data_IF_994275779018
#
_entry.id   IF_994275779018
#
_cell.length_a   1.000
_cell.length_b   1.000
_cell.length_c   1.000
_cell.angle_alpha   90.00
_cell.angle_beta   90.00
_cell.angle_gamma   90.00
#
_symmetry.space_group_name_H-M   'P 1'
#
loop_
_entity.id
_entity.type
_entity.pdbx_description
1 polymer ?
#
# COMPACT_ATOMS: atom_id res chain seq x y z
N UNK A 1 2.77 46.42 22.36
CA UNK A 1 2.12 45.12 21.76
C UNK A 1 2.23 45.34 20.49
N UNK A 2 2.75 46.68 19.51
CA UNK A 2 2.80 46.96 18.31
C UNK A 2 4.12 46.72 17.38
N UNK A 3 5.29 46.44 18.07
CA UNK A 3 6.40 46.42 17.91
C UNK A 3 6.92 44.85 17.49
N UNK A 4 5.92 43.53 17.96
CA UNK A 4 6.84 42.53 17.58
C UNK A 4 6.07 41.72 16.61
N UNK A 5 5.18 41.90 16.06
CA UNK A 5 4.73 41.37 14.51
C UNK A 5 5.17 41.66 13.42
N UNK A 6 6.30 42.94 13.46
CA UNK A 6 6.93 43.43 12.47
C UNK A 6 8.26 42.82 11.97
N UNK A 7 8.18 42.47 13.31
CA UNK A 7 9.85 41.51 13.05
C UNK A 7 9.56 40.24 12.59
N UNK A 8 8.53 39.44 12.87
CA UNK A 8 7.88 38.36 12.43
C UNK A 8 8.17 38.34 10.63
N UNK A 9 7.43 39.43 10.07
CA UNK A 9 7.64 39.26 8.85
C UNK A 9 8.54 39.85 8.09
N UNK A 10 9.28 40.23 8.65
CA UNK A 10 11.12 40.56 8.54
C UNK A 10 11.83 39.29 8.25
N UNK A 11 11.84 38.19 9.71
CA UNK A 11 12.44 37.20 9.22
C UNK A 11 11.79 36.13 7.86
N UNK A 12 10.59 36.34 7.52
CA UNK A 12 10.35 35.45 6.62
C UNK A 12 10.46 36.19 5.28
N UNK A 13 11.23 37.56 5.05
CA UNK A 13 11.11 38.09 3.92
C UNK A 13 12.92 38.09 4.00
N UNK A 14 13.76 37.48 4.84
CA UNK A 14 14.76 37.53 4.14
C UNK A 14 15.45 35.95 4.16
N UNK A 15 14.61 34.81 5.16
CA UNK A 15 15.02 33.89 4.25
C UNK A 15 14.80 32.76 3.11
N UNK A 16 13.62 34.24 2.15
CA UNK A 16 13.42 33.83 1.07
C UNK A 16 14.47 33.98 -0.12
N UNK A 17 15.42 34.45 0.61
CA UNK A 17 16.49 34.56 -0.76
C UNK A 17 17.94 33.98 -0.74
N UNK A 18 17.55 33.16 0.37
CA UNK A 18 18.85 31.75 0.42
C UNK A 18 18.75 30.60 0.02
N UNK A 19 17.49 29.90 -0.11
CA UNK A 19 17.49 28.99 -0.44
C UNK A 19 17.58 28.41 -2.34
N UNK A 20 18.82 29.17 -3.12
CA UNK A 20 18.92 28.97 -4.16
C UNK A 20 20.04 28.01 -4.38
N UNK A 21 20.42 26.90 -3.12
CA UNK A 21 21.04 26.26 -3.21
C UNK A 21 20.46 24.74 -3.78
N UNK A 22 20.87 24.26 -4.86
CA UNK A 22 20.12 22.70 -5.41
C UNK A 22 20.13 21.46 -4.61
N UNK A 23 19.94 21.96 -3.28
CA UNK A 23 19.94 20.70 -2.33
C UNK A 23 18.62 19.83 -2.84
N UNK A 24 18.61 18.56 -2.95
CA UNK A 24 17.94 17.62 -3.53
C UNK A 24 16.87 17.48 -2.42
N UNK A 25 15.62 18.17 -2.97
CA UNK A 25 14.38 17.80 -2.16
C UNK A 25 14.12 16.97 -1.48
N UNK A 26 13.76 16.20 -0.19
CA UNK A 26 13.82 14.92 0.37
C UNK A 26 12.64 14.35 -0.44
N UNK A 27 12.46 13.08 -0.77
CA UNK A 27 11.46 12.57 -1.48
C UNK A 27 11.08 11.38 -0.24
N UNK A 28 9.65 11.74 -0.28
CA UNK A 28 9.21 10.70 0.72
C UNK A 28 8.53 9.12 -0.32
N UNK A 29 8.76 7.80 0.20
CA UNK A 29 7.82 7.35 -0.31
C UNK A 29 6.91 6.53 0.33
N UNK A 30 5.12 6.58 -0.06
CA UNK A 30 4.44 6.11 1.00
C UNK A 30 3.09 5.23 -0.02
N UNK A 31 2.22 4.07 0.65
CA UNK A 31 1.66 3.23 0.24
C UNK A 31 0.37 4.19 -0.14
N UNK A 32 -0.21 4.42 -1.36
CA UNK A 32 -1.53 5.49 -1.46
C UNK A 32 -2.56 4.49 -0.48
N UNK A 33 -3.25 5.16 0.46
CA UNK A 33 -4.76 4.19 1.09
C UNK A 33 -6.11 4.75 -0.02
N UNK A 34 -6.01 5.97 -0.21
CA UNK A 34 -6.79 6.48 -1.30
C UNK A 34 -6.14 6.38 -2.45
N UNK A 35 -6.85 5.93 -3.90
CA UNK A 35 -6.68 5.85 -5.34
C UNK A 35 -6.82 6.61 -5.99
N UNK A 36 -7.63 8.26 -5.17
CA UNK A 36 -8.12 9.12 -6.35
C UNK A 36 -7.05 9.95 -6.42
N UNK A 37 -5.74 9.96 -5.70
CA UNK A 37 -4.55 10.36 -6.17
C UNK A 37 -3.96 10.53 -7.54
N UNK A 38 -3.89 12.13 -7.95
CA UNK A 38 -3.44 11.97 -9.17
C UNK A 38 -2.00 12.35 -9.16
N UNK A 39 -1.28 12.13 -10.35
CA UNK A 39 0.33 13.13 -10.24
C UNK A 39 0.09 14.87 -10.11
N UNK A 40 0.77 15.13 -9.09
CA UNK A 40 0.35 16.62 -9.11
C UNK A 40 -0.50 17.06 -7.72
N UNK A 41 -1.61 15.55 -7.82
CA UNK A 41 -2.37 16.02 -6.00
C UNK A 41 -1.37 16.40 -5.18
N UNK A 42 -2.09 17.54 -4.37
CA UNK A 42 -1.75 17.79 -2.58
C UNK A 42 -1.87 17.09 -1.67
N UNK A 43 -0.95 16.73 -0.86
CA UNK A 43 -1.16 15.54 0.28
C UNK A 43 -0.64 16.16 1.40
N UNK A 44 -1.83 15.92 2.77
CA UNK A 44 -1.13 16.59 3.90
C UNK A 44 -0.49 15.30 4.61
N UNK A 45 0.78 15.79 4.88
CA UNK A 45 1.42 14.12 6.01
C UNK A 45 1.30 14.50 7.67
N UNK A 46 0.32 15.17 7.58
CA UNK A 46 0.81 15.82 9.40
C UNK A 46 -0.37 15.09 10.66
N UNK A 47 -0.77 14.04 10.09
CA UNK A 47 -1.79 13.25 11.62
C UNK A 47 -1.17 12.43 12.42
N UNK A 48 0.73 13.00 12.63
CA UNK A 48 0.95 12.24 13.74
C UNK A 48 0.63 12.48 14.87
N UNK A 49 0.61 11.26 16.27
CA UNK A 49 0.85 11.02 17.57
C UNK A 49 1.12 10.08 17.98
N UNK A 50 2.54 10.37 18.47
CA UNK A 50 2.88 8.84 18.94
C UNK A 50 2.35 8.63 20.52
N UNK A 51 2.04 7.05 20.08
CA UNK A 51 1.55 6.56 21.24
C UNK A 51 2.58 4.70 21.03
N UNK A 52 2.98 4.27 22.63
CA UNK A 52 3.96 3.61 22.67
C UNK A 52 2.90 2.42 22.39
N UNK A 53 3.60 1.11 21.43
CA UNK A 53 3.50 0.16 21.12
C UNK A 53 4.26 -1.12 22.09
N UNK A 54 3.76 -1.51 22.99
CA UNK A 54 4.04 -2.56 23.51
C UNK A 54 3.60 -4.18 22.97
N UNK A 55 4.93 -5.18 23.23
CA UNK A 55 4.46 -6.44 22.37
C UNK A 55 5.03 -6.71 21.40
N UNK A 56 6.19 -7.34 20.90
CA UNK A 56 6.52 -8.10 19.49
C UNK A 56 5.53 -9.15 19.26
N UNK A 57 4.68 -8.71 19.03
CA UNK A 57 3.50 -9.21 18.15
C UNK A 57 3.61 -9.30 16.69
N UNK A 58 4.48 -9.62 15.60
CA UNK A 58 4.25 -9.40 14.23
C UNK A 58 3.14 -8.19 13.63
N UNK A 59 3.85 -7.33 13.68
CA UNK A 59 3.12 -6.11 13.08
C UNK A 59 3.29 -6.49 11.77
N UNK A 60 1.85 -6.57 11.64
CA UNK A 60 1.08 -7.33 9.93
C UNK A 60 1.37 -6.00 9.27
N UNK A 61 1.25 -4.91 9.37
CA UNK A 61 0.92 -3.50 8.49
C UNK A 61 2.66 -3.19 8.34
N UNK A 62 3.73 -3.84 9.54
CA UNK A 62 4.80 -4.05 9.29
C UNK A 62 5.31 -4.74 7.61
N UNK A 63 4.94 -5.84 7.63
CA UNK A 63 4.57 -6.98 6.51
C UNK A 63 4.47 -6.35 4.99
N UNK A 64 3.43 -5.10 5.24
CA UNK A 64 2.75 -5.03 4.30
C UNK A 64 3.45 -3.28 3.71
N UNK A 65 4.83 -2.93 4.28
CA UNK A 65 5.34 -2.00 3.68
C UNK A 65 4.91 -0.50 3.91
N UNK A 66 3.72 -0.66 4.63
CA UNK A 66 3.39 0.36 5.41
C UNK A 66 3.59 1.26 5.85
N UNK A 67 4.21 2.42 5.88
CA UNK A 67 5.01 3.79 6.68
C UNK A 67 4.73 3.66 7.96
N UNK A 68 5.44 4.08 8.75
CA UNK A 68 4.91 3.89 10.84
C UNK A 68 4.37 4.96 10.95
N UNK A 69 4.36 6.10 9.93
CA UNK A 69 3.01 7.41 10.22
C UNK A 69 1.62 6.66 9.99
N UNK A 70 1.91 6.61 8.74
CA UNK A 70 0.53 5.96 8.05
C UNK A 70 -0.26 4.89 8.95
N UNK A 71 0.62 3.92 9.12
CA UNK A 71 0.16 2.63 10.04
C UNK A 71 -0.56 3.40 11.51
N UNK A 72 0.48 4.23 12.22
CA UNK A 72 -0.20 4.90 13.21
C UNK A 72 -1.28 5.70 12.90
N UNK A 73 -2.19 6.37 11.92
CA UNK A 73 -2.87 6.57 11.39
C UNK A 73 -3.93 5.77 11.13
N UNK A 74 -3.89 4.58 11.12
CA UNK A 74 -4.95 3.33 10.98
C UNK A 74 -4.99 2.66 11.98
N UNK A 75 -4.25 2.71 13.14
CA UNK A 75 -4.47 2.17 14.35
C UNK A 75 -5.33 2.98 15.67
N UNK A 76 -4.75 4.21 14.93
CA UNK A 76 -5.54 5.63 15.65
C UNK A 76 -6.62 6.07 14.93
N UNK A 77 -7.74 5.33 13.74
CA UNK A 77 -8.77 5.33 13.34
C UNK A 77 -8.56 6.89 12.36
N UNK A 78 -7.86 7.38 12.16
CA UNK A 78 -7.63 8.97 11.84
C UNK A 78 -7.72 9.00 10.30
N UNK A 79 -7.63 7.66 9.73
CA UNK A 79 -7.33 7.21 8.20
C UNK A 79 -8.27 5.81 8.13
N UNK A 80 -9.01 5.48 7.21
CA UNK A 80 -9.74 4.42 6.89
C UNK A 80 -8.91 3.74 6.63
N UNK A 81 -9.21 1.91 7.33
CA UNK A 81 -8.49 1.05 6.93
C UNK A 81 -8.75 0.44 5.50
N UNK A 82 -7.91 0.44 3.81
CA UNK A 82 -8.42 -0.12 3.06
C UNK A 82 -7.67 -0.81 2.23
N UNK A 83 -7.99 -1.88 1.31
CA UNK A 83 -7.13 -2.43 0.53
C UNK A 83 -6.27 -3.81 1.33
N UNK A 84 -5.06 -3.50 1.80
CA UNK A 84 -4.14 -4.38 2.49
C UNK A 84 -4.14 -4.04 3.93
N UNK A 85 -4.17 -2.30 4.24
CA UNK A 85 -4.60 -1.63 5.39
C UNK A 85 -5.48 -2.71 6.27
N UNK A 86 -6.70 -3.07 5.82
CA UNK A 86 -7.91 -3.78 6.07
C UNK A 86 -7.48 -4.61 6.90
N UNK A 87 -6.09 -5.11 6.83
CA UNK A 87 -5.84 -6.74 7.45
C UNK A 87 -5.44 -6.73 9.00
N UNK A 88 -5.97 -5.26 9.72
CA UNK A 88 -5.46 -5.02 11.13
C UNK A 88 -7.22 -5.83 11.09
N UNK A 89 -8.02 -5.26 10.52
CA UNK A 89 -9.38 -6.05 11.19
C UNK A 89 -9.76 -7.43 10.93
N UNK A 90 -8.61 -8.20 10.35
CA UNK A 90 -8.67 -9.80 10.07
C UNK A 90 -9.86 -10.06 11.36
N UNK A 91 -10.85 -10.99 11.00
CA UNK A 91 -11.98 -11.08 12.21
C UNK A 91 -11.58 -12.39 12.62
N UNK A 92 -10.69 -13.41 12.63
CA UNK A 92 -10.07 -14.47 12.93
C UNK A 92 -8.55 -14.69 13.76
N UNK A 93 -8.52 -15.40 14.87
CA UNK A 93 -7.02 -15.84 15.54
C UNK A 93 -6.21 -16.17 14.46
N UNK A 94 -5.07 -15.40 14.56
CA UNK A 94 -3.75 -15.95 13.47
C UNK A 94 -3.33 -17.03 14.73
N UNK A 95 -2.72 -17.95 14.42
CA UNK A 95 -2.38 -19.36 14.73
C UNK A 95 -1.57 -20.22 13.88
N UNK A 96 -0.90 -21.51 14.43
CA UNK A 96 -0.24 -22.15 13.77
C UNK A 96 -0.33 -22.79 12.38
N UNK A 97 -1.97 -22.27 12.10
CA UNK A 97 -2.50 -23.21 10.98
C UNK A 97 -2.84 -22.01 10.55
N UNK A 98 -2.36 -20.61 10.15
CA UNK A 98 -2.70 -19.56 9.66
C UNK A 98 -1.67 -19.11 8.53
N UNK A 99 -1.49 -19.36 7.33
CA UNK A 99 -0.55 -18.57 6.63
C UNK A 99 -1.18 -17.62 5.57
N UNK A 100 0.30 -16.21 5.69
CA UNK A 100 0.19 -15.04 5.03
C UNK A 100 0.69 -15.58 3.67
N UNK A 101 0.23 -15.11 2.54
CA UNK A 101 0.55 -14.62 1.23
C UNK A 101 0.99 -13.45 0.94
N UNK A 102 2.38 -12.59 0.68
CA UNK A 102 2.44 -10.79 0.34
C UNK A 102 2.81 -11.12 -1.08
N UNK A 103 1.94 -10.19 -1.96
CA UNK A 103 1.77 -10.14 -3.10
C UNK A 103 2.34 -8.75 -3.51
N UNK A 104 3.53 -8.72 -4.21
CA UNK A 104 3.75 -7.14 -4.86
C UNK A 104 3.83 -6.98 -5.80
N UNK A 105 3.53 -6.94 -6.52
CA UNK A 105 3.70 -7.08 -8.23
C UNK A 105 3.77 -5.61 -9.03
N UNK A 106 4.83 -4.40 -9.05
CA UNK A 106 4.60 -3.37 -10.03
C UNK A 106 4.60 -3.46 -11.53
N UNK A 107 3.61 -2.85 -12.45
CA UNK A 107 2.73 -2.62 -13.44
C UNK A 107 3.75 -2.01 -14.20
N UNK A 108 3.36 -0.41 -14.02
CA UNK A 108 3.71 0.93 -14.30
C UNK A 108 4.35 1.56 -13.33
N UNK A 109 5.21 2.87 -14.19
CA UNK A 109 5.28 3.63 -13.35
C UNK A 109 4.94 5.09 -13.63
N UNK A 110 4.22 5.94 -13.08
CA UNK A 110 3.86 7.51 -14.22
C UNK A 110 4.89 8.32 -12.77
N UNK A 111 5.31 8.96 -13.56
CA UNK A 111 6.13 10.01 -12.96
C UNK A 111 5.89 11.52 -13.26
N UNK A 112 6.20 12.38 -12.91
CA UNK A 112 6.40 13.97 -13.40
C UNK A 112 7.77 14.21 -13.67
N UNK A 113 7.71 13.95 -15.16
CA UNK A 113 8.82 14.48 -16.05
C UNK A 113 8.74 16.24 -15.90
N UNK A 114 9.71 16.79 -15.49
CA UNK A 114 9.97 18.44 -15.79
C UNK A 114 8.63 19.45 -15.36
N UNK A 115 7.52 19.07 -14.60
CA UNK A 115 6.31 20.19 -14.30
C UNK A 115 7.56 20.94 -13.49
N UNK A 116 7.89 21.96 -14.25
CA UNK A 116 7.99 23.74 -13.40
C UNK A 116 7.56 23.70 -12.03
N UNK A 117 7.90 24.23 -10.72
CA UNK A 117 6.65 24.33 -9.71
C UNK A 117 6.02 25.59 -10.04
N UNK A 118 5.75 26.24 -10.97
CA UNK A 118 5.19 26.79 -11.46
C UNK A 118 3.87 26.57 -12.48
N UNK A 119 3.63 25.32 -12.77
CA UNK A 119 2.34 25.05 -13.45
C UNK A 119 1.75 23.62 -11.95
N UNK A 120 2.25 23.28 -10.75
CA UNK A 120 1.86 23.02 -9.52
C UNK A 120 0.83 23.79 -8.81
N UNK A 121 1.58 25.35 -8.83
CA UNK A 121 0.76 26.11 -8.32
C UNK A 121 -0.12 26.72 -8.98
N UNK A 122 0.01 26.49 -10.32
CA UNK A 122 -1.32 27.40 -11.28
C UNK A 122 -2.66 26.46 -11.38
N UNK A 123 -1.85 25.16 -10.99
CA UNK A 123 -3.61 23.75 -10.54
C UNK A 123 -3.89 24.05 -9.27
N UNK A 124 -3.53 24.43 -8.27
CA UNK A 124 -3.81 24.29 -7.01
C UNK A 124 -4.16 25.93 -6.05
N UNK A 125 -4.62 26.68 -7.51
CA UNK A 125 -5.13 28.11 -6.61
C UNK A 125 -6.41 27.96 -5.90
N UNK A 126 -7.44 26.48 -5.71
CA UNK A 126 -8.42 26.64 -5.19
C UNK A 126 -8.80 25.88 -3.83
N UNK A 127 -7.62 25.63 -3.16
CA UNK A 127 -7.50 24.93 -2.46
C UNK A 127 -7.33 25.55 -0.66
N UNK A 128 -8.10 25.04 -0.20
CA UNK A 128 -8.39 26.16 1.44
C UNK A 128 -7.67 26.10 2.79
N UNK A 129 -7.71 26.71 3.54
CA UNK A 129 -7.01 27.14 4.86
C UNK A 129 -5.96 26.33 5.39
N UNK A 130 -6.17 24.61 4.82
CA UNK A 130 -4.43 24.13 5.16
C UNK A 130 -3.49 24.48 4.11
N UNK A 131 -2.18 24.73 4.49
CA UNK A 131 -1.49 24.76 3.68
C UNK A 131 -0.95 23.30 3.69
N UNK A 132 -1.11 22.76 2.08
CA UNK A 132 -0.63 21.51 1.64
C UNK A 132 1.10 21.01 1.95
N UNK A 133 1.79 20.25 2.57
CA UNK A 133 3.07 19.94 2.62
C UNK A 133 3.86 19.32 1.45
N UNK A 134 3.00 18.19 0.95
CA UNK A 134 3.85 17.25 -0.29
C UNK A 134 2.77 17.50 -1.34
N UNK A 135 3.56 17.17 -2.43
CA UNK A 135 3.18 17.02 -3.56
C UNK A 135 3.66 15.42 -4.32
N UNK A 136 2.38 14.66 -4.83
CA UNK A 136 2.49 13.66 -5.85
C UNK A 136 3.78 13.31 -6.77
N UNK A 137 4.78 13.37 -6.98
CA UNK A 137 5.72 13.54 -7.98
C UNK A 137 5.78 11.85 -8.90
N UNK A 138 5.27 10.90 -8.40
CA UNK A 138 5.47 9.48 -8.63
C UNK A 138 4.51 8.85 -8.40
N UNK A 139 3.24 7.93 -9.12
CA UNK A 139 2.95 7.08 -8.83
C UNK A 139 3.23 5.82 -9.27
N UNK A 140 3.03 4.39 -8.16
CA UNK A 140 3.57 2.99 -8.98
C UNK A 140 2.29 2.68 -9.00
N UNK A 141 1.69 1.94 -10.25
CA UNK A 141 0.55 1.10 -10.12
C UNK A 141 1.11 -0.32 -10.36
N UNK A 142 0.38 -1.24 -9.81
CA UNK A 142 0.64 -2.61 -9.71
C UNK A 142 -0.01 -2.83 -8.55
N UNK A 143 -0.41 -4.66 -8.55
CA UNK A 143 -0.79 -5.37 -7.73
C UNK A 143 -0.33 -5.40 -6.46
N UNK A 144 -1.13 -4.76 -5.03
CA UNK A 144 -0.54 -5.04 -3.76
C UNK A 144 -1.55 -6.04 -3.14
N UNK A 145 -1.27 -7.34 -2.53
CA UNK A 145 -2.38 -7.79 -1.82
C UNK A 145 -1.76 -8.91 -0.57
N UNK A 146 -2.67 -9.20 0.36
CA UNK A 146 -2.17 -10.32 0.87
C UNK A 146 -3.43 -11.30 1.14
N UNK A 147 -3.20 -12.20 0.93
CA UNK A 147 -4.05 -13.55 1.12
C UNK A 147 -3.67 -14.29 2.43
N UNK A 148 -4.64 -14.51 3.45
CA UNK A 148 -4.73 -14.84 4.43
C UNK A 148 -5.25 -16.84 3.92
N UNK A 149 -4.54 -17.37 4.50
CA UNK A 149 -5.42 -18.94 4.21
C UNK A 149 -5.60 -19.53 5.84
N UNK A 150 -6.54 -20.08 6.15
CA UNK A 150 -6.36 -21.02 7.60
C UNK A 150 -6.35 -22.54 7.19
N UNK A 151 -5.31 -23.19 7.42
CA UNK A 151 -5.00 -24.76 6.75
C UNK A 151 -5.62 -25.42 8.12
N UNK A 152 -5.90 -26.95 7.27
CA UNK A 152 -6.53 -27.70 8.11
C UNK A 152 -5.32 -28.29 8.73
N UNK A 153 -5.36 -29.16 9.76
CA UNK A 153 -4.43 -29.03 10.77
C UNK A 153 -3.78 -30.79 10.28
N UNK A 154 -4.52 -31.32 9.45
CA UNK A 154 -3.86 -33.04 8.80
C UNK A 154 -3.00 -32.97 7.54
N UNK A 155 -2.70 -31.47 6.96
CA UNK A 155 -2.05 -31.70 5.12
C UNK A 155 -1.17 -30.45 5.45
N UNK A 156 -0.57 -29.88 6.62
CA UNK A 156 0.19 -28.53 6.64
C UNK A 156 0.95 -28.69 5.44
N UNK A 157 2.12 -29.72 5.45
CA UNK A 157 2.92 -30.09 4.95
C UNK A 157 3.01 -29.88 3.14
N UNK A 158 2.04 -30.63 2.86
CA UNK A 158 1.25 -30.44 1.33
C UNK A 158 1.26 -29.17 0.84
N UNK A 159 0.16 -28.15 1.95
CA UNK A 159 -0.48 -26.96 1.46
C UNK A 159 0.78 -26.05 1.83
N UNK A 160 1.57 -25.99 2.29
CA UNK A 160 2.80 -24.93 2.52
C UNK A 160 3.92 -25.38 1.14
N UNK A 161 3.63 -26.57 0.80
CA UNK A 161 4.62 -26.41 -0.19
C UNK A 161 3.90 -26.39 -1.88
N UNK A 162 2.85 -26.98 -1.34
CA UNK A 162 1.64 -25.76 -2.68
C UNK A 162 1.56 -24.28 -2.43
N UNK A 163 1.73 -23.81 -1.36
CA UNK A 163 1.14 -22.20 -0.79
C UNK A 163 3.05 -21.39 -1.06
N UNK A 164 4.26 -22.50 -1.51
CA UNK A 164 5.24 -21.63 -1.52
C UNK A 164 5.67 -21.72 -3.10
N UNK A 165 4.89 -22.79 -3.90
CA UNK A 165 4.84 -23.06 -5.13
C UNK A 165 3.91 -22.06 -6.41
N UNK A 166 2.80 -21.54 -5.27
CA UNK A 166 1.99 -20.57 -5.71
C UNK A 166 2.51 -19.16 -5.79
N UNK A 167 3.66 -18.84 -4.70
CA UNK A 167 4.24 -17.74 -4.30
C UNK A 167 5.56 -17.54 -5.31
N UNK A 168 6.51 -18.73 -5.42
CA UNK A 168 7.33 -18.14 -6.10
C UNK A 168 6.72 -18.27 -8.03
N UNK A 169 5.56 -18.94 -8.63
CA UNK A 169 4.78 -18.88 -9.76
C UNK A 169 5.03 -17.36 -9.90
N UNK A 170 4.33 -16.21 -8.83
CA UNK A 170 3.54 -15.42 -8.52
C UNK A 170 4.79 -14.49 -8.57
N UNK A 171 5.48 -14.91 -8.13
CA UNK A 171 6.79 -13.17 -7.65
C UNK A 171 7.55 -13.61 -8.69
N UNK A 172 8.32 -14.70 -8.80
CA UNK A 172 9.82 -15.24 -10.31
C UNK A 172 9.03 -15.04 -11.51
N UNK A 173 7.95 -15.44 -11.84
CA UNK A 173 7.60 -16.26 -12.83
C UNK A 173 8.33 -17.58 -13.54
N UNK A 174 8.95 -18.49 -12.73
CA UNK A 174 9.78 -19.49 -13.16
C UNK A 174 8.58 -20.48 -13.72
N UNK A 175 7.69 -20.61 -13.02
CA UNK A 175 6.61 -21.76 -13.12
C UNK A 175 5.16 -21.29 -13.65
N UNK A 176 4.28 -22.37 -13.91
CA UNK A 176 2.70 -21.85 -13.87
C UNK A 176 2.52 -23.15 -13.08
N UNK A 177 1.79 -22.42 -11.96
CA UNK A 177 1.21 -24.09 -11.01
C UNK A 177 -0.22 -24.90 -11.73
N UNK A 178 0.65 -26.12 -12.27
CA UNK A 178 -0.49 -26.55 -12.92
C UNK A 178 -1.52 -27.09 -11.64
N UNK A 179 -2.77 -27.15 -12.05
CA UNK A 179 -3.89 -27.44 -11.20
C UNK A 179 -4.39 -28.82 -11.47
N UNK A 180 -3.35 -30.10 -11.13
CA UNK A 180 -4.00 -31.01 -11.52
C UNK A 180 -4.99 -31.46 -10.01
N UNK A 181 -5.84 -32.26 -10.28
CA UNK A 181 -6.74 -33.30 -9.67
C UNK A 181 -6.41 -32.99 -8.02
N UNK A 182 -5.21 -33.66 -7.96
CA UNK A 182 -4.55 -33.38 -6.24
C UNK A 182 -4.42 -32.63 -5.84
N UNK A 183 -4.09 -31.56 -6.82
CA UNK A 183 -3.80 -29.90 -6.10
C UNK A 183 -5.01 -29.26 -5.45
N UNK A 184 -6.06 -29.59 -6.79
CA UNK A 184 -7.46 -28.86 -6.67
C UNK A 184 -7.78 -29.60 -5.23
N UNK A 185 -7.94 -30.86 -4.77
CA UNK A 185 -7.96 -31.19 -3.79
C UNK A 185 -8.08 -30.69 -2.30
N UNK A 186 -6.33 -30.63 -2.11
CA UNK A 186 -5.87 -30.22 -1.53
C UNK A 186 -6.59 -28.69 -0.86
N UNK A 187 -6.37 -28.18 -2.33
CA UNK A 187 -7.42 -26.13 -1.96
C UNK A 187 -8.65 -26.14 -1.92
N UNK A 188 -9.39 -27.50 -2.01
CA UNK A 188 -10.80 -27.73 -1.68
C UNK A 188 -10.57 -27.70 -0.07
N UNK A 189 -9.65 -28.28 0.95
CA UNK A 189 -9.67 -28.63 1.85
C UNK A 189 -9.39 -27.17 2.97
N UNK A 190 -8.69 -26.12 2.54
CA UNK A 190 -8.05 -25.22 3.51
C UNK A 190 -9.65 -24.57 3.60
N UNK A 191 -9.58 -24.43 5.01
CA UNK A 191 -10.92 -23.78 5.93
C UNK A 191 -11.05 -22.29 5.47
N UNK A 192 -10.32 -21.42 5.15
CA UNK A 192 -10.75 -20.18 4.46
C UNK A 192 -9.42 -19.41 3.94
N UNK A 193 -9.88 -18.74 2.51
CA UNK A 193 -9.26 -17.57 2.46
C UNK A 193 -9.36 -16.63 2.15
N UNK A 194 -8.67 -15.45 2.86
CA UNK A 194 -9.55 -14.04 2.57
C UNK A 194 -8.44 -13.35 2.63
N UNK A 195 -8.71 -12.05 1.45
CA UNK A 195 -7.72 -11.39 0.34
C UNK A 195 -8.13 -10.17 0.75
N UNK A 196 -6.97 -9.42 0.94
CA UNK A 196 -6.72 -7.94 1.13
C UNK A 196 -6.35 -7.12 -0.02
N UNK A 197 -6.68 -6.41 -1.13
CA UNK A 197 -5.95 -5.90 -1.36
C UNK A 197 -6.22 -4.68 -2.03
N UNK A 198 -5.52 -3.98 -3.02
CA UNK A 198 -5.98 -2.60 -3.90
C UNK A 198 -6.94 -3.04 -4.77
N UNK A 199 -6.55 -3.99 -5.36
CA UNK A 199 -8.18 -4.46 -6.61
C UNK A 199 -9.12 -4.86 -6.11
N UNK A 200 -10.38 -4.19 -6.10
CA UNK A 200 -11.67 -4.46 -5.39
C UNK A 200 -12.06 -5.89 -5.77
N UNK A 201 -12.14 -6.60 -6.77
CA UNK A 201 -12.16 -7.56 -7.26
C UNK A 201 -11.62 -8.80 -6.67
N UNK A 202 -10.03 -8.41 -6.99
CA UNK A 202 -9.50 -9.56 -5.95
C UNK A 202 -9.70 -9.93 -4.68
N UNK A 203 -9.91 -8.48 -3.61
CA UNK A 203 -10.48 -8.47 -2.48
C UNK A 203 -12.11 -9.24 -2.43
N UNK A 204 -12.42 -9.44 -3.14
CA UNK A 204 -14.19 -10.37 -3.26
C UNK A 204 -13.59 -12.17 -3.46
N UNK A 205 -12.70 -12.35 -4.06
CA UNK A 205 -11.89 -13.87 -3.99
C UNK A 205 -12.00 -14.66 -3.05
N UNK A 206 -13.35 -15.48 -2.96
CA UNK A 206 -13.10 -16.61 -1.41
C UNK A 206 -12.10 -17.81 -1.96
N UNK A 207 -11.93 -18.16 -3.38
CA UNK A 207 -10.80 -19.67 -3.27
C UNK A 207 -9.88 -19.12 -3.63
N UNK A 208 -8.55 -19.37 -2.89
CA UNK A 208 -6.98 -19.39 -3.71
C UNK A 208 -6.61 -19.70 -4.96
N UNK A 209 -7.54 -20.76 -5.64
CA UNK A 209 -6.94 -21.16 -7.00
C UNK A 209 -7.71 -19.56 -7.81
N UNK A 210 -8.98 -19.27 -7.21
CA UNK A 210 -9.21 -18.05 -8.35
C UNK A 210 -8.53 -17.00 -7.78
N UNK A 211 -8.14 -16.73 -6.91
CA UNK A 211 -6.75 -15.41 -6.58
C UNK A 211 -5.94 -15.89 -7.25
N UNK A 212 -5.09 -16.84 -7.41
CA UNK A 212 -4.21 -17.20 -7.83
C UNK A 212 -4.33 -17.09 -9.65
N UNK A 213 -5.63 -17.31 -10.31
CA UNK A 213 -5.57 -17.29 -11.73
C UNK A 213 -5.86 -15.77 -11.90
N UNK A 214 -6.62 -14.96 -11.17
CA UNK A 214 -6.84 -13.82 -11.15
C UNK A 214 -5.65 -12.68 -11.05
N UNK A 215 -4.72 -13.02 -10.31
CA UNK A 215 -3.43 -12.35 -10.29
C UNK A 215 -2.29 -12.51 -11.55
N UNK A 216 -2.47 -14.33 -11.96
CA UNK A 216 -1.62 -14.10 -12.82
C UNK A 216 -2.13 -13.41 -14.21
N UNK A 217 -3.49 -13.60 -14.44
CA UNK A 217 -3.97 -12.54 -15.53
C UNK A 217 -3.67 -11.06 -15.35
N UNK A 218 -3.91 -10.56 -14.08
CA UNK A 218 -3.11 -9.06 -13.97
C UNK A 218 -2.03 -8.86 -14.06
N UNK A 219 -1.20 -9.68 -14.19
CA UNK A 219 0.15 -9.55 -14.32
C UNK A 219 0.19 -9.66 -15.88
N UNK A 220 -0.09 -10.81 -16.34
CA UNK A 220 0.03 -10.53 -17.69
C UNK A 220 -0.90 -8.98 -18.67
N UNK A 221 -1.69 -8.99 -17.94
CA UNK A 221 -2.33 -7.70 -18.61
C UNK A 221 -2.20 -6.18 -17.97
N UNK A 222 -0.97 -5.55 -18.03
CA UNK A 222 -0.33 -4.19 -17.46
C UNK A 222 -1.34 -2.92 -17.29
N UNK A 223 -1.97 -3.43 -18.23
CA UNK A 223 -3.44 -2.23 -18.44
C UNK A 223 -4.61 -2.59 -17.80
N UNK A 224 -4.78 -3.01 -16.72
CA UNK A 224 -6.28 -3.42 -15.80
C UNK A 224 -5.56 -2.94 -14.61
N UNK A 225 -4.50 -2.48 -14.41
CA UNK A 225 -4.01 -1.54 -13.12
C UNK A 225 -4.32 -0.06 -12.65
N UNK A 226 -4.83 0.67 -13.51
CA UNK A 226 -5.61 2.02 -13.41
C UNK A 226 -6.92 1.92 -13.54
N UNK A 227 -7.22 1.97 -12.21
CA UNK A 227 -9.06 2.69 -12.21
C UNK A 227 -8.44 3.83 -11.99
N UNK A 228 -9.49 4.00 -13.06
CA UNK A 228 -10.13 5.41 -13.83
C UNK A 228 -10.57 6.19 -12.50
#
# INVERSE_FOLDING_TARGET
MASYIDSFKNLFRSEKQSYLSTEAVPKVKRIAIDQTGNIGSLYDACQDQIVDLTSERRNFLKISDIDDSLRLNILLKTVQSTGVASLIDYPRTIDEHTRMLYIYLESQTDSCRNHSREEIKSRNSFISETLPIHVITKIIWGVHAVVVVQLPPNQLIELDNLLDEIHQSLIYNESTVEWIPEKMNLVDEIISTTCYSNIHDLAKLIKLNEVYKRISQLRNNSNEHRQL
#
